data_IF_817266130246
#
_entry.id   IF_817266130246
#
_cell.length_a   1.000
_cell.length_b   1.000
_cell.length_c   1.000
_cell.angle_alpha   90.00
_cell.angle_beta   90.00
_cell.angle_gamma   90.00
#
_symmetry.space_group_name_H-M   'P 1'
#
loop_
_entity.id
_entity.type
_entity.pdbx_description
1 polymer ?
#
# COMPACT_ATOMS: atom_id res chain seq x y z
N UNK A 1 9.00 17.84 26.90
CA UNK A 1 7.83 17.00 26.52
C UNK A 1 7.42 17.03 25.44
N UNK A 2 7.72 18.08 24.47
CA UNK A 2 6.94 17.96 22.89
C UNK A 2 8.46 17.75 22.03
N UNK A 3 9.69 17.64 21.99
CA UNK A 3 10.66 17.12 21.31
C UNK A 3 10.27 15.39 21.15
N UNK A 4 10.35 14.74 22.63
CA UNK A 4 10.44 13.53 22.38
C UNK A 4 8.70 13.08 21.68
N UNK A 5 7.96 13.12 21.83
CA UNK A 5 7.01 13.60 21.37
C UNK A 5 6.73 13.12 19.54
N UNK A 6 6.92 14.42 19.24
CA UNK A 6 7.30 14.44 17.79
C UNK A 6 8.21 13.68 17.26
N UNK A 7 9.42 13.23 17.81
CA UNK A 7 10.13 12.23 17.04
C UNK A 7 9.72 10.87 16.95
N UNK A 8 8.89 10.56 18.28
CA UNK A 8 8.39 9.48 18.03
C UNK A 8 6.93 9.10 17.24
N UNK A 9 6.36 10.14 16.86
CA UNK A 9 5.69 10.31 15.61
C UNK A 9 6.63 9.79 14.32
N UNK A 10 7.24 10.96 14.69
CA UNK A 10 7.88 10.89 12.85
C UNK A 10 8.51 9.55 12.67
N UNK A 11 9.10 8.49 13.45
CA UNK A 11 9.72 7.13 13.60
C UNK A 11 8.01 5.95 13.01
N UNK A 12 7.47 6.46 13.67
CA UNK A 12 5.87 5.99 13.53
C UNK A 12 5.36 6.06 12.19
N UNK A 13 5.69 6.95 12.14
CA UNK A 13 4.80 7.65 10.40
C UNK A 13 5.88 6.59 9.71
N UNK A 14 7.01 6.98 9.52
CA UNK A 14 7.95 6.15 8.67
C UNK A 14 7.70 4.76 8.15
N UNK A 15 7.43 3.76 10.12
CA UNK A 15 7.18 2.59 9.96
C UNK A 15 6.26 2.14 8.80
N UNK A 16 5.17 3.00 9.09
CA UNK A 16 3.72 2.47 8.82
C UNK A 16 3.96 2.69 6.58
N UNK A 17 5.34 3.58 6.38
CA UNK A 17 5.20 4.26 5.19
C UNK A 17 5.99 2.84 4.58
N UNK A 18 6.79 2.46 5.49
CA UNK A 18 7.40 1.35 5.00
C UNK A 18 6.75 -0.05 5.00
N UNK A 19 5.85 0.13 6.04
CA UNK A 19 4.78 -1.36 6.04
C UNK A 19 3.56 -1.30 4.86
N UNK A 20 3.47 -0.02 4.08
CA UNK A 20 2.73 0.09 3.33
C UNK A 20 3.09 -0.15 1.57
N UNK A 21 4.60 0.28 1.84
CA UNK A 21 5.34 0.10 0.71
C UNK A 21 5.84 -1.61 0.57
N UNK A 22 5.79 -2.10 1.67
CA UNK A 22 6.23 -3.81 1.64
C UNK A 22 5.04 -4.63 1.10
N UNK A 23 3.47 -3.54 1.70
CA UNK A 23 2.30 -4.51 0.93
C UNK A 23 1.99 -4.21 -0.08
N UNK A 24 2.54 -3.45 -0.82
CA UNK A 24 2.26 -3.00 -2.27
C UNK A 24 3.21 -4.08 -3.02
N UNK A 25 4.64 -3.89 -2.71
CA UNK A 25 5.28 -5.45 -3.02
C UNK A 25 4.98 -6.63 -3.37
N UNK A 26 4.35 -7.08 -2.06
CA UNK A 26 3.61 -8.37 -1.93
C UNK A 26 2.48 -8.65 -2.71
N UNK A 27 2.29 -7.52 -2.70
CA UNK A 27 0.57 -7.91 -3.73
C UNK A 27 1.00 -7.69 -4.95
N UNK A 28 1.86 -7.28 -5.13
CA UNK A 28 2.34 -7.26 -6.61
C UNK A 28 3.37 -8.59 -6.83
N UNK A 29 4.30 -9.20 -5.73
CA UNK A 29 4.91 -10.62 -6.06
C UNK A 29 3.66 -11.77 -6.04
N UNK A 30 2.77 -11.75 -5.53
CA UNK A 30 1.52 -12.69 -5.42
C UNK A 30 0.70 -12.66 -6.89
N UNK A 31 0.78 -11.56 -7.43
CA UNK A 31 0.14 -11.17 -8.69
C UNK A 31 1.15 -11.56 -9.68
N UNK A 32 2.35 -10.80 -9.88
CA UNK A 32 3.25 -11.25 -11.30
C UNK A 32 4.14 -12.87 -11.43
N UNK A 33 4.11 -13.14 -10.00
CA UNK A 33 4.92 -14.19 -9.86
C UNK A 33 4.43 -15.31 -8.98
N UNK A 34 3.20 -15.02 -8.81
CA UNK A 34 2.42 -16.16 -7.87
C UNK A 34 2.92 -16.80 -6.62
N UNK A 35 3.63 -15.58 -5.55
CA UNK A 35 4.48 -16.25 -4.70
C UNK A 35 3.55 -16.32 -3.59
N UNK A 36 3.48 -17.09 -2.59
CA UNK A 36 2.11 -17.05 -1.74
C UNK A 36 2.78 -16.06 -0.35
N UNK A 37 1.91 -15.16 0.17
CA UNK A 37 2.43 -14.56 1.30
C UNK A 37 3.32 -14.55 2.83
N UNK A 38 3.15 -16.40 2.32
CA UNK A 38 4.18 -17.07 3.69
C UNK A 38 5.73 -16.50 3.27
N UNK A 39 5.75 -17.50 1.27
CA UNK A 39 7.34 -17.50 0.59
C UNK A 39 7.61 -15.60 1.29
N UNK A 40 6.87 -14.52 0.83
CA UNK A 40 7.03 -13.21 0.74
C UNK A 40 7.42 -12.89 2.23
N UNK A 41 6.61 -13.36 3.13
CA UNK A 41 7.08 -12.91 4.66
C UNK A 41 8.74 -13.10 5.20
N UNK A 42 8.79 -14.87 4.78
CA UNK A 42 10.51 -15.32 4.83
C UNK A 42 11.66 -14.92 4.30
N UNK A 43 11.30 -14.12 2.98
CA UNK A 43 12.15 -13.71 1.93
C UNK A 43 12.48 -12.38 2.24
N UNK A 44 11.42 -11.61 3.45
CA UNK A 44 11.57 -9.98 4.08
C UNK A 44 12.22 -10.16 5.15
N UNK A 45 11.98 -11.07 5.85
CA UNK A 45 12.74 -11.23 6.91
C UNK A 45 14.51 -11.93 6.58
N UNK A 46 14.50 -13.06 6.02
CA UNK A 46 15.70 -12.78 5.50
C UNK A 46 16.43 -11.88 4.74
N UNK A 47 15.69 -10.87 4.29
CA UNK A 47 16.53 -9.62 3.68
C UNK A 47 16.60 -8.54 4.82
N UNK A 48 16.12 -8.55 5.79
CA UNK A 48 16.23 -7.27 6.83
C UNK A 48 17.41 -7.63 7.54
N UNK A 49 17.42 -9.27 7.95
CA UNK A 49 18.39 -10.04 8.72
C UNK A 49 19.82 -9.19 7.80
N UNK A 50 19.60 -9.63 6.67
CA UNK A 50 21.47 -9.45 5.96
C UNK A 50 21.71 -7.89 5.80
N UNK A 51 20.65 -7.17 5.71
CA UNK A 51 21.19 -5.71 5.68
C UNK A 51 21.16 -4.99 7.38
N UNK A 52 21.19 -5.79 8.05
CA UNK A 52 21.01 -5.20 9.64
C UNK A 52 22.65 -5.52 9.67
N UNK A 53 23.26 -6.22 8.99
CA UNK A 53 24.55 -6.84 9.14
C UNK A 53 25.17 -5.79 8.42
N UNK A 54 24.62 -4.93 7.64
CA UNK A 54 25.44 -4.06 6.34
C UNK A 54 25.44 -2.97 7.11
N UNK A 55 25.25 -2.70 8.60
CA UNK A 55 25.17 -1.18 9.18
C UNK A 55 24.23 -0.27 8.16
N UNK A 56 23.36 -0.77 7.64
CA UNK A 56 22.42 0.12 7.01
C UNK A 56 21.19 0.78 8.38
N UNK A 57 21.04 1.70 7.75
CA UNK A 57 19.79 2.53 8.74
C UNK A 57 18.05 2.33 8.18
N UNK A 58 17.72 0.49 8.57
CA UNK A 58 16.40 0.38 7.62
C UNK A 58 15.54 0.40 8.48
N UNK A 59 14.73 1.22 8.42
CA UNK A 59 13.26 1.47 8.97
C UNK A 59 12.01 -0.08 9.15
N UNK A 60 12.26 -1.13 9.96
CA UNK A 60 11.24 -1.93 9.76
C UNK A 60 10.04 -1.68 9.77
N UNK A 61 9.47 -2.69 8.28
CA UNK A 61 7.87 -2.16 8.90
C UNK A 61 7.61 -2.29 10.44
N UNK A 62 6.16 -1.98 9.87
CA UNK A 62 5.27 -2.55 11.62
C UNK A 62 4.54 -3.54 10.49
N UNK A 63 5.16 -4.89 11.01
CA UNK A 63 4.11 -6.28 10.22
C UNK A 63 2.87 -6.23 10.29
N UNK A 64 2.30 -5.60 11.78
CA UNK A 64 1.09 -5.88 11.98
C UNK A 64 0.00 -5.03 10.77
N UNK A 65 0.84 -3.90 10.93
CA UNK A 65 -0.18 -3.11 9.54
C UNK A 65 -0.14 -3.83 8.64
N UNK A 66 0.86 -4.16 8.11
CA UNK A 66 1.41 -4.70 6.67
C UNK A 66 0.15 -6.08 6.55
N UNK A 67 0.64 -6.89 7.07
CA UNK A 67 0.08 -8.08 7.22
C UNK A 67 -1.50 -8.10 7.02
N UNK A 68 -2.36 -7.11 7.96
CA UNK A 68 -3.29 -6.85 7.60
C UNK A 68 -3.98 -6.05 6.46
N UNK A 69 -2.97 -5.27 5.77
CA UNK A 69 -3.45 -4.60 4.37
C UNK A 69 -3.11 -5.87 3.26
N UNK A 70 -2.31 -6.77 3.35
CA UNK A 70 -2.27 -8.11 2.24
C UNK A 70 -3.43 -9.16 3.10
N UNK A 71 -3.48 -9.27 3.53
CA UNK A 71 -5.05 -9.64 3.96
C UNK A 71 -6.62 -9.76 3.37
N UNK A 72 -6.45 -8.61 4.36
CA UNK A 72 -7.74 -7.35 3.74
C UNK A 72 -7.74 -8.01 2.43
N UNK A 73 -7.02 -6.93 1.81
CA UNK A 73 -6.51 -7.03 0.26
C UNK A 73 -6.80 -8.44 -0.39
N UNK A 74 -6.50 -9.68 -0.01
CA UNK A 74 -6.52 -11.02 -0.35
C UNK A 74 -8.26 -11.61 -0.55
N UNK A 75 -8.78 -11.53 1.05
CA UNK A 75 -9.50 -11.56 2.02
C UNK A 75 -10.97 -11.17 0.75
N UNK A 76 -10.96 -9.96 0.58
CA UNK A 76 -11.94 -8.97 -0.30
C UNK A 76 -11.61 -8.45 -1.59
N UNK A 77 -10.69 -9.73 -2.20
CA UNK A 77 -10.12 -9.08 -3.44
C UNK A 77 -11.22 -8.49 -4.61
N UNK A 78 -12.11 -9.82 -4.60
CA UNK A 78 -13.34 -9.50 -5.29
C UNK A 78 -14.11 -8.42 -4.87
N UNK A 79 -14.40 -7.90 -3.75
CA UNK A 79 -15.14 -6.98 -3.33
C UNK A 79 -14.29 -5.16 -4.27
N UNK A 80 -12.81 -5.55 -3.53
CA UNK A 80 -12.27 -4.54 -4.03
C UNK A 80 -11.76 -4.46 -5.22
N UNK A 81 -12.03 -5.07 -5.70
CA UNK A 81 -11.47 -5.18 -7.34
C UNK A 81 -12.76 -4.15 -8.17
N UNK A 82 -14.23 -5.13 -7.89
CA UNK A 82 -15.23 -4.77 -7.95
C UNK A 82 -15.27 -3.27 -8.03
N UNK A 83 -15.11 -2.50 -6.96
CA UNK A 83 -15.00 -1.34 -6.41
C UNK A 83 -14.16 -0.27 -7.27
N UNK A 84 -13.26 -1.23 -7.36
CA UNK A 84 -11.60 -0.04 -8.28
C UNK A 84 -12.30 -0.19 -9.49
N UNK A 85 -12.81 -1.13 -9.99
CA UNK A 85 -13.55 -1.17 -11.72
C UNK A 85 -14.40 0.23 -11.75
N UNK A 86 -15.33 0.11 -10.77
CA UNK A 86 -16.34 1.62 -11.31
C UNK A 86 -15.80 2.51 -11.05
N UNK A 87 -14.33 2.74 -10.62
CA UNK A 87 -13.78 4.35 -10.41
C UNK A 87 -13.14 4.49 -11.59
N UNK A 88 -12.72 3.80 -12.79
CA UNK A 88 -12.60 3.73 -14.21
C UNK A 88 -13.56 4.34 -14.88
N UNK A 89 -12.96 5.71 -15.79
CA UNK A 89 -14.06 6.08 -16.77
C UNK A 89 -13.47 5.22 -18.05
N UNK A 90 -14.74 4.91 -18.79
CA UNK A 90 -14.85 4.94 -20.53
C UNK A 90 -14.31 3.30 -20.59
N UNK A 91 -13.46 2.76 -21.43
CA UNK A 91 -12.74 1.33 -21.80
C UNK A 91 -11.45 0.53 -20.68
N UNK A 92 -11.44 1.56 -19.94
CA UNK A 92 -10.10 1.31 -18.81
C UNK A 92 -10.47 0.65 -17.74
N UNK A 93 -10.06 -0.69 -17.31
CA UNK A 93 -10.19 -1.47 -16.10
C UNK A 93 -9.21 -1.66 -15.18
N UNK A 94 -8.91 -2.54 -14.36
CA UNK A 94 -8.25 -2.42 -13.18
C UNK A 94 -7.12 -3.74 -14.24
N UNK A 95 -7.38 -4.32 -14.61
CA UNK A 95 -6.85 -5.80 -15.82
C UNK A 95 -5.40 -4.82 -16.70
N UNK A 96 -6.45 -3.71 -16.79
CA UNK A 96 -5.43 -3.01 -18.32
C UNK A 96 -4.34 -2.18 -17.77
N UNK A 97 -3.75 -1.60 -16.24
CA UNK A 97 -3.04 -0.83 -15.74
C UNK A 97 -2.25 -1.99 -15.67
N UNK A 98 -0.77 -1.06 -15.15
CA UNK A 98 0.44 -1.62 -14.69
C UNK A 98 -0.09 -2.12 -13.60
N UNK A 99 0.69 -3.76 -13.47
CA UNK A 99 0.41 -4.32 -12.17
C UNK A 99 0.76 -3.91 -11.03
N UNK A 100 1.77 -2.55 -10.91
CA UNK A 100 2.42 -1.83 -9.55
C UNK A 100 1.17 -1.18 -9.38
N UNK A 101 0.44 -0.32 -10.15
CA UNK A 101 -0.90 0.71 -9.85
C UNK A 101 -1.80 -0.66 -9.39
N UNK A 102 -1.94 -1.49 -9.99
CA UNK A 102 -3.05 -2.83 -9.61
C UNK A 102 -2.71 -2.88 -7.75
N UNK A 103 -1.44 -3.33 -7.43
CA UNK A 103 -1.53 -3.26 -6.12
C UNK A 103 -1.40 -2.36 -5.19
N UNK A 104 -0.92 -1.27 -5.71
CA UNK A 104 -1.15 0.04 -5.38
C UNK A 104 -2.80 0.36 -4.53
N UNK A 105 -3.78 0.09 -5.71
CA UNK A 105 -5.09 0.51 -5.37
C UNK A 105 -5.93 -0.77 -4.35
N UNK A 106 -5.24 -1.72 -4.54
CA UNK A 106 -5.88 -2.87 -3.67
C UNK A 106 -5.17 -2.62 -2.40
N UNK A 107 -3.99 -2.22 -2.14
CA UNK A 107 -3.51 -1.91 -1.05
C UNK A 107 -4.33 -0.88 -0.29
N UNK A 108 -4.16 0.00 -0.90
CA UNK A 108 -5.20 0.96 -0.74
C UNK A 108 -6.75 1.42 -0.10
N UNK A 109 -7.28 0.35 -0.76
CA UNK A 109 -8.57 -0.13 -0.64
C UNK A 109 -8.97 -0.71 0.42
N UNK A 110 -7.70 -2.03 0.70
CA UNK A 110 -7.62 -2.95 1.76
C UNK A 110 -7.93 -1.67 2.81
N UNK A 111 -7.02 -1.12 3.20
CA UNK A 111 -6.53 -0.01 4.45
C UNK A 111 -7.55 0.51 4.28
N UNK A 112 -8.56 1.40 3.42
CA UNK A 112 -9.94 2.00 3.75
C UNK A 112 -10.42 1.34 4.39
N UNK A 113 -11.10 0.46 3.71
CA UNK A 113 -12.12 -0.46 4.10
C UNK A 113 -11.81 -1.24 5.72
N UNK A 114 -10.77 -1.02 6.48
CA UNK A 114 -10.91 -1.34 7.76
C UNK A 114 -10.74 -0.50 8.84
N UNK A 115 -11.13 0.98 8.10
CA UNK A 115 -11.41 2.04 8.89
C UNK A 115 -11.04 2.07 10.19
N UNK A 116 -9.44 1.93 10.12
CA UNK A 116 -8.52 2.24 11.54
C UNK A 116 -7.65 3.55 11.37
N UNK A 117 -7.16 3.66 9.94
CA UNK A 117 -6.30 4.90 9.53
C UNK A 117 -7.27 5.95 9.12
N UNK A 118 -7.03 7.46 9.13
CA UNK A 118 -7.94 8.38 8.92
C UNK A 118 -7.72 8.61 7.10
N UNK A 119 -8.56 8.53 6.48
CA UNK A 119 -8.84 8.34 4.94
C UNK A 119 -7.99 8.69 4.47
N UNK A 120 -7.44 10.42 4.45
CA UNK A 120 -6.22 11.49 4.38
C UNK A 120 -5.17 11.22 4.71
N UNK A 121 -4.78 10.38 5.66
CA UNK A 121 -3.54 9.63 5.58
C UNK A 121 -3.19 8.37 4.91
N UNK A 122 -4.59 7.66 4.65
CA UNK A 122 -4.08 6.65 3.55
C UNK A 122 -3.89 6.87 2.62
N UNK A 123 -4.90 7.96 1.30
CA UNK A 123 -4.60 8.75 0.16
C UNK A 123 -3.21 9.15 -0.04
N UNK A 124 -2.65 10.15 0.96
CA UNK A 124 -1.45 11.45 1.14
C UNK A 124 0.02 10.07 0.91
N UNK A 125 -0.47 8.88 1.82
CA UNK A 125 0.96 7.78 2.00
C UNK A 125 0.99 7.45 0.48
N UNK A 126 -0.32 6.46 -0.13
CA UNK A 126 -0.18 5.68 -1.68
C UNK A 126 0.13 6.89 -2.73
N UNK A 127 -0.08 8.02 -2.72
CA UNK A 127 0.23 9.15 -3.28
C UNK A 127 1.57 9.29 -3.75
N UNK A 128 2.39 8.88 -2.08
CA UNK A 128 3.63 9.76 -2.02
C UNK A 128 4.28 7.84 -2.47
N UNK A 129 3.92 6.58 -2.06
CA UNK A 129 4.07 5.47 -2.50
C UNK A 129 4.29 5.28 -4.49
N UNK A 130 3.59 6.06 -4.74
CA UNK A 130 3.46 6.33 -6.46
C UNK A 130 3.99 6.72 -6.67
N UNK A 131 4.51 8.53 -6.45
CA UNK A 131 5.97 9.03 -7.24
C UNK A 131 7.10 7.84 -6.57
N UNK A 132 7.42 6.99 -5.61
CA UNK A 132 8.52 6.79 -5.61
C UNK A 132 8.76 5.51 -6.60
N UNK A 133 7.62 4.83 -7.02
CA UNK A 133 7.71 4.09 -8.15
C UNK A 133 7.49 4.88 -9.70
N UNK A 134 7.37 6.04 -9.84
CA UNK A 134 7.02 6.86 -10.92
C UNK A 134 7.09 8.10 -10.53
N UNK A 135 8.52 8.55 -10.29
CA UNK A 135 9.21 9.99 -10.40
C UNK A 135 9.13 10.62 -11.19
N UNK A 136 8.66 10.96 -12.51
CA UNK A 136 8.57 11.63 -13.28
C UNK A 136 7.29 11.38 -14.29
N UNK A 137 6.19 10.90 -13.49
CA UNK A 137 4.81 9.87 -14.03
C UNK A 137 3.83 11.37 -13.07
N UNK A 138 2.62 10.44 -14.46
CA UNK A 138 1.75 11.55 -13.60
C UNK A 138 0.53 10.44 -13.12
N UNK A 139 0.94 9.37 -12.73
CA UNK A 139 0.55 8.05 -12.52
C UNK A 139 -0.17 8.20 -10.98
N UNK A 140 0.55 9.53 -9.51
CA UNK A 140 0.38 9.72 -8.70
C UNK A 140 -0.89 10.69 -9.04
N UNK A 141 -1.21 11.48 -9.63
CA UNK A 141 -2.52 12.20 -10.29
C UNK A 141 -3.46 11.15 -10.32
N UNK A 142 -3.47 9.97 -11.50
CA UNK A 142 -4.23 8.78 -11.58
C UNK A 142 -4.81 7.85 -10.49
N UNK A 143 -3.85 7.52 -9.05
CA UNK A 143 -4.13 7.61 -8.24
C UNK A 143 -4.69 7.56 -7.29
N UNK A 144 -4.66 9.46 -7.32
CA UNK A 144 -5.63 10.41 -6.18
C UNK A 144 -7.20 10.49 -6.94
N UNK A 145 -7.31 10.35 -8.45
CA UNK A 145 -8.62 10.27 -8.65
C UNK A 145 -9.00 9.43 -8.64
N UNK A 146 -8.73 7.80 -8.72
CA UNK A 146 -9.21 7.00 -8.35
C UNK A 146 -9.82 6.43 -7.17
N UNK A 147 -8.96 6.92 -6.00
CA UNK A 147 -8.64 6.71 -4.68
C UNK A 147 -10.30 7.49 -4.38
N UNK A 148 -10.38 8.70 -4.65
CA UNK A 148 -11.44 9.83 -4.70
C UNK A 148 -12.66 8.88 -4.68
N UNK A 149 -12.77 8.33 -5.85
CA UNK A 149 -14.28 8.05 -6.41
C UNK A 149 -14.51 6.62 -5.59
N UNK A 150 -13.26 5.84 -4.97
CA UNK A 150 -13.53 4.80 -4.53
C UNK A 150 -14.08 4.99 -3.10
N UNK A 151 -13.63 6.11 -2.59
CA UNK A 151 -14.55 7.10 -1.30
C UNK A 151 -15.81 6.96 -1.58
N UNK A 152 -16.07 7.28 -2.52
CA UNK A 152 -17.70 7.73 -2.90
C UNK A 152 -18.42 6.21 -3.21
N UNK A 153 -18.03 5.51 -3.66
CA UNK A 153 -18.59 4.38 -3.91
C UNK A 153 -18.90 3.70 -2.37
N UNK A 154 -17.70 3.70 -1.91
CA UNK A 154 -18.11 3.03 -0.89
C UNK A 154 -18.05 4.00 0.64
N UNK A 155 -19.30 5.01 0.09
CA UNK A 155 -19.48 6.17 0.67
C UNK A 155 -18.69 6.83 2.18
N UNK A 156 -17.29 7.13 2.37
CA UNK A 156 -16.53 7.29 3.34
C UNK A 156 -16.47 8.55 2.82
N UNK A 157 -16.28 9.40 4.21
CA UNK A 157 -15.99 10.92 4.19
C UNK A 157 -14.62 10.74 4.46
#
# INVERSE_FOLDING_TARGET
MKRKKVQKNSEKENKNTTSRLFAVQALFQMEAVGKSFNQIKKELKDKLQKEQFENSTIIKPNYSLCEKIIEGASFNQRVIDKTINKAFDNDWNLKTIDPTLRAILRAASSEIIQKKTPVKVIISQFIEITKSFYPFGKEHSLINGLLNKILIDLKID
#
